data_IF_740022885062
#
_entry.id   IF_740022885062
#
_cell.length_a   1.000
_cell.length_b   1.000
_cell.length_c   1.000
_cell.angle_alpha   90.00
_cell.angle_beta   90.00
_cell.angle_gamma   90.00
#
_symmetry.space_group_name_H-M   'P 1'
#
loop_
_entity.id
_entity.type
_entity.pdbx_description
1 polymer ?
#
# COMPACT_ATOMS: atom_id res chain seq x y z
N UNK A 1 -7.84 -9.92 -4.88
CA UNK A 1 -9.48 -9.06 -4.94
C UNK A 1 -9.27 -8.22 -5.82
N UNK A 2 -8.34 -7.04 -5.21
CA UNK A 2 -8.20 -6.23 -5.97
C UNK A 2 -8.07 -6.09 -7.75
N UNK A 3 -6.92 -6.80 -7.88
CA UNK A 3 -6.95 -7.19 -9.33
C UNK A 3 -7.69 -7.87 -10.22
N UNK A 4 -8.55 -8.77 -9.65
CA UNK A 4 -9.81 -9.57 -10.10
C UNK A 4 -11.01 -8.56 -10.35
N UNK A 5 -11.06 -7.76 -9.51
CA UNK A 5 -12.03 -6.72 -9.60
C UNK A 5 -11.49 -5.29 -10.42
N UNK A 6 -10.91 -4.85 -10.90
CA UNK A 6 -10.02 -3.89 -11.37
C UNK A 6 -10.18 -4.35 -13.06
N UNK A 7 -9.89 -5.43 -13.81
CA UNK A 7 -10.25 -6.34 -14.39
C UNK A 7 -11.66 -6.31 -14.56
N UNK A 8 -12.96 -6.74 -14.03
CA UNK A 8 -14.06 -7.04 -14.13
C UNK A 8 -14.59 -5.43 -14.30
N UNK A 9 -14.35 -4.43 -13.45
CA UNK A 9 -14.50 -3.45 -13.86
C UNK A 9 -14.22 -2.49 -15.75
N UNK A 10 -13.24 -3.02 -16.33
CA UNK A 10 -12.73 -2.68 -17.44
C UNK A 10 -13.60 -3.30 -18.40
N UNK A 11 -13.85 -4.55 -17.86
CA UNK A 11 -14.55 -5.51 -18.82
C UNK A 11 -16.23 -4.79 -18.61
N UNK A 12 -17.00 -4.31 -17.76
CA UNK A 12 -17.97 -3.80 -17.33
C UNK A 12 -18.14 -2.26 -18.13
N UNK A 13 -16.97 -1.83 -18.44
CA UNK A 13 -17.00 -0.25 -19.19
C UNK A 13 -16.47 -0.91 -21.03
N UNK A 14 -16.75 -1.70 -21.37
CA UNK A 14 -16.51 -2.61 -22.71
C UNK A 14 -17.89 -3.03 -23.25
N UNK A 15 -18.41 -3.83 -21.82
CA UNK A 15 -19.46 -4.08 -22.14
C UNK A 15 -20.73 -3.73 -20.95
N UNK A 16 -21.44 -2.60 -20.91
CA UNK A 16 -22.24 -2.22 -19.80
C UNK A 16 -23.39 -2.84 -19.73
N UNK A 17 -24.08 -3.97 -20.52
CA UNK A 17 -25.32 -4.76 -20.05
C UNK A 17 -24.60 -5.97 -19.55
N UNK A 18 -23.03 -6.05 -18.73
CA UNK A 18 -23.23 -7.54 -18.24
C UNK A 18 -22.19 -7.09 -17.14
N UNK A 19 -23.64 -8.16 -16.30
CA UNK A 19 -23.12 -8.68 -14.74
C UNK A 19 -22.50 -9.16 -14.47
N UNK A 20 -21.14 -9.28 -14.31
CA UNK A 20 -19.74 -9.75 -13.74
C UNK A 20 -19.75 -9.88 -12.01
N UNK A 21 -19.85 -10.82 -11.22
CA UNK A 21 -20.00 -10.60 -10.15
C UNK A 21 -18.33 -11.42 -9.93
N UNK A 22 -17.68 -10.66 -8.79
CA UNK A 22 -16.32 -10.56 -8.53
C UNK A 22 -16.34 -12.49 -7.93
N UNK A 23 -15.75 -13.66 -8.74
CA UNK A 23 -15.51 -14.97 -7.89
C UNK A 23 -14.55 -15.37 -7.25
N UNK A 24 -14.06 -15.76 -5.96
CA UNK A 24 -12.99 -16.63 -5.66
C UNK A 24 -13.72 -17.81 -5.56
N UNK A 25 -12.46 -18.94 -5.41
CA UNK A 25 -13.03 -19.99 -5.53
C UNK A 25 -14.04 -20.81 -5.61
N UNK A 26 -14.72 -20.07 -6.58
CA UNK A 26 -16.36 -20.56 -7.83
C UNK A 26 -17.54 -19.88 -7.30
N UNK A 27 -17.34 -19.65 -5.89
CA UNK A 27 -18.23 -18.75 -5.46
C UNK A 27 -18.30 -16.96 -5.60
N UNK A 28 -19.43 -16.39 -5.30
CA UNK A 28 -19.83 -14.92 -6.09
C UNK A 28 -19.34 -14.66 -4.59
N UNK A 29 -18.39 -13.25 -4.42
CA UNK A 29 -18.25 -12.96 -3.32
C UNK A 29 -19.43 -11.63 -3.29
N UNK A 30 -19.66 -11.28 -1.91
CA UNK A 30 -20.92 -10.69 -1.68
C UNK A 30 -19.85 -8.89 -2.12
N UNK A 31 -20.86 -8.27 -3.13
CA UNK A 31 -19.99 -6.82 -3.05
C UNK A 31 -19.88 -6.04 -2.42
N UNK A 32 -20.78 -5.66 -0.97
CA UNK A 32 -19.91 -5.67 0.13
C UNK A 32 -19.00 -5.57 0.60
N UNK A 33 -17.79 -7.08 0.62
CA UNK A 33 -17.16 -7.45 1.24
C UNK A 33 -15.72 -7.05 0.23
N UNK A 34 -16.46 -6.83 -1.07
CA UNK A 34 -15.18 -6.19 -2.32
C UNK A 34 -15.05 -4.58 -2.44
N UNK A 35 -16.12 -4.04 -2.13
CA UNK A 35 -16.02 -2.21 -1.59
C UNK A 35 -15.17 -2.02 -0.24
N UNK A 36 -15.05 -3.13 0.82
CA UNK A 36 -14.55 -3.04 2.30
C UNK A 36 -12.78 -3.59 1.89
N UNK A 37 -12.85 -4.49 0.67
CA UNK A 37 -11.31 -4.89 0.43
C UNK A 37 -10.40 -3.33 0.04
N UNK A 38 -11.64 -2.96 -1.34
CA UNK A 38 -11.11 -1.74 -1.88
C UNK A 38 -11.26 -0.22 -0.83
N UNK A 39 -11.77 0.01 -0.11
CA UNK A 39 -11.63 0.96 0.58
C UNK A 39 -10.29 0.81 1.57
N UNK A 40 -10.04 -0.66 2.11
CA UNK A 40 -8.63 -0.68 2.61
C UNK A 40 -7.34 -0.37 1.38
N UNK A 41 -7.55 -0.90 0.70
CA UNK A 41 -6.60 -1.02 -0.18
C UNK A 41 -6.44 0.36 -0.63
N UNK A 42 -7.33 1.64 -0.63
CA UNK A 42 -7.45 2.94 -1.04
C UNK A 42 -6.47 3.76 0.28
N UNK A 43 -7.23 3.31 1.42
CA UNK A 43 -6.35 3.96 2.76
C UNK A 43 -5.26 3.40 3.29
N UNK A 44 -4.50 2.13 2.93
CA UNK A 44 -3.33 1.89 2.88
C UNK A 44 -2.41 2.52 1.98
N UNK A 45 -2.47 2.95 0.49
CA UNK A 45 -2.18 3.50 -0.20
C UNK A 45 -1.91 5.03 -0.25
N UNK A 46 -2.88 5.43 0.61
CA UNK A 46 -2.85 6.78 0.87
C UNK A 46 -2.03 6.41 2.12
N UNK A 47 -2.03 6.30 3.18
CA UNK A 47 -1.14 6.33 4.38
C UNK A 47 0.63 6.50 3.76
N UNK A 48 0.33 5.59 3.04
CA UNK A 48 1.91 5.11 2.47
C UNK A 48 2.70 6.17 1.81
N UNK A 49 2.10 6.79 0.72
CA UNK A 49 2.09 7.83 0.06
C UNK A 49 2.30 8.80 0.93
N UNK A 50 1.45 9.20 2.22
CA UNK A 50 1.76 10.14 2.75
C UNK A 50 3.06 10.51 3.88
N UNK A 51 3.24 8.60 4.07
CA UNK A 51 4.10 8.53 5.02
C UNK A 51 5.69 8.84 4.12
N UNK A 52 5.32 8.59 3.06
CA UNK A 52 7.01 8.54 1.84
C UNK A 52 7.24 10.12 1.98
N UNK A 53 6.08 10.78 1.91
CA UNK A 53 5.73 12.50 1.91
C UNK A 53 6.55 12.85 3.59
N UNK A 54 6.13 12.83 3.92
CA UNK A 54 6.92 13.39 5.53
C UNK A 54 7.95 12.94 5.75
N UNK A 55 8.47 11.41 5.24
CA UNK A 55 10.05 11.19 5.72
C UNK A 55 10.94 12.24 4.39
N UNK A 56 10.51 11.95 3.25
CA UNK A 56 11.41 13.18 2.34
C UNK A 56 11.13 14.76 3.24
N UNK A 57 10.20 14.84 3.92
CA UNK A 57 10.09 16.36 4.32
C UNK A 57 11.25 16.73 5.60
N UNK A 58 11.62 15.18 6.11
CA UNK A 58 12.51 14.91 7.24
C UNK A 58 13.92 15.02 6.55
N UNK A 59 13.95 15.44 4.96
CA UNK A 59 15.48 15.65 4.69
C UNK A 59 16.06 14.18 4.34
N UNK A 60 15.56 12.98 4.24
CA UNK A 60 15.67 11.55 3.22
C UNK A 60 15.34 11.70 1.77
N UNK A 61 16.21 10.82 0.92
CA UNK A 61 16.13 11.08 -0.01
C UNK A 61 15.04 9.63 -0.35
N UNK A 62 14.40 10.02 -1.47
CA UNK A 62 13.09 9.30 -1.98
C UNK A 62 13.12 7.87 -2.14
N UNK A 63 14.23 7.11 -2.32
CA UNK A 63 14.73 5.66 -1.90
C UNK A 63 14.11 5.54 -0.79
N UNK A 64 15.19 5.85 0.01
CA UNK A 64 15.18 5.69 1.77
C UNK A 64 13.39 6.12 2.13
N UNK A 65 12.54 7.24 1.58
CA UNK A 65 11.17 7.39 2.16
C UNK A 65 10.48 6.52 2.15
N UNK A 66 10.78 6.07 0.50
CA UNK A 66 9.63 4.98 0.18
C UNK A 66 10.25 3.47 1.02
N UNK A 67 10.99 3.13 0.98
CA UNK A 67 11.25 1.88 1.73
C UNK A 67 11.23 1.63 3.11
N UNK A 68 11.51 2.99 3.69
CA UNK A 68 11.40 2.70 5.26
C UNK A 68 9.55 3.03 5.52
N UNK A 69 8.73 3.87 4.53
CA UNK A 69 7.37 3.81 4.60
C UNK A 69 6.96 2.47 4.75
N UNK A 70 7.07 2.22 3.54
CA UNK A 70 6.82 0.68 2.73
C UNK A 70 6.67 -0.79 3.67
N UNK A 71 8.16 -1.03 4.34
CA UNK A 71 8.71 -1.52 5.12
C UNK A 71 7.70 -1.69 6.35
N UNK A 72 7.53 -0.05 6.91
CA UNK A 72 6.86 -0.11 8.26
C UNK A 72 5.76 -0.65 8.37
N UNK A 73 4.82 0.40 7.51
CA UNK A 73 3.75 -0.24 7.10
C UNK A 73 3.18 -2.06 6.78
N UNK A 74 4.21 -2.29 6.25
CA UNK A 74 4.03 -3.58 5.74
C UNK A 74 4.65 -4.82 6.71
N UNK A 75 5.46 -4.23 7.91
CA UNK A 75 5.85 -4.95 8.62
C UNK A 75 6.97 -5.65 8.50
N UNK A 76 7.81 -5.27 7.25
CA UNK A 76 8.99 -6.36 6.54
C UNK A 76 9.98 -6.06 7.16
N UNK A 77 10.59 -4.94 7.91
CA UNK A 77 11.86 -4.54 8.05
C UNK A 77 12.80 -4.16 7.51
N UNK A 78 13.32 -4.85 6.63
CA UNK A 78 14.85 -3.96 5.36
C UNK A 78 14.18 -3.53 4.68
N UNK A 79 14.43 -2.95 3.67
CA UNK A 79 14.02 -2.62 2.64
C UNK A 79 15.05 -1.74 1.61
N UNK A 80 14.49 -1.07 0.51
CA UNK A 80 15.76 0.05 -0.18
C UNK A 80 16.16 1.26 0.19
N UNK A 81 17.15 1.80 -0.50
CA UNK A 81 17.71 2.55 0.57
C UNK A 81 18.74 2.66 2.04
N UNK A 82 18.74 4.15 2.77
CA UNK A 82 19.25 3.88 3.98
C UNK A 82 18.50 2.96 5.35
N UNK A 83 17.32 1.97 4.45
CA UNK A 83 16.98 1.13 5.15
C UNK A 83 17.40 -0.39 4.58
N UNK A 84 18.59 -0.41 3.49
CA UNK A 84 18.83 -1.64 3.23
C UNK A 84 19.18 -2.68 3.63
N UNK A 85 19.27 -3.82 2.78
CA UNK A 85 19.74 -5.08 3.67
C UNK A 85 20.92 -5.15 4.32
N UNK A 86 22.01 -4.11 4.17
CA UNK A 86 23.21 -3.85 4.71
C UNK A 86 22.42 -2.40 5.76
N UNK A 87 21.96 -1.60 5.67
CA UNK A 87 22.07 -0.88 6.39
C UNK A 87 20.83 -0.73 7.68
N UNK A 88 20.42 0.17 8.43
CA UNK A 88 19.18 -0.49 9.63
C UNK A 88 18.43 0.85 10.03
N UNK A 89 17.59 0.87 10.27
CA UNK A 89 16.85 1.99 10.91
C UNK A 89 17.67 2.82 12.18
N UNK A 90 18.65 2.23 12.79
CA UNK A 90 19.42 3.16 13.95
C UNK A 90 19.81 4.21 12.90
N UNK A 91 20.11 4.23 11.99
CA UNK A 91 20.66 5.36 10.97
C UNK A 91 19.91 6.93 11.01
N UNK A 92 18.43 6.31 11.31
CA UNK A 92 17.60 7.87 10.89
C UNK A 92 17.64 8.55 12.31
N UNK A 93 17.36 9.61 12.30
CA UNK A 93 16.96 10.58 13.05
C UNK A 93 15.76 10.31 14.09
N UNK A 94 16.04 11.00 15.58
CA UNK A 94 14.86 10.75 16.03
C UNK A 94 13.06 10.93 15.44
N UNK A 95 13.24 11.54 15.06
CA UNK A 95 11.48 12.39 14.78
C UNK A 95 11.61 11.17 13.18
N UNK A 96 12.12 10.96 12.68
CA UNK A 96 12.02 9.72 11.59
C UNK A 96 11.09 8.55 12.26
N UNK A 97 12.14 8.00 13.19
CA UNK A 97 11.42 6.78 14.05
C UNK A 97 10.20 7.27 14.62
N UNK A 98 9.96 8.37 15.27
CA UNK A 98 8.81 8.25 15.75
C UNK A 98 7.51 8.39 14.89
N UNK A 99 7.74 8.77 13.77
CA UNK A 99 7.11 8.78 12.70
C UNK A 99 6.89 7.60 12.33
N UNK A 100 8.00 6.64 11.85
CA UNK A 100 8.21 5.41 11.66
C UNK A 100 7.27 4.06 12.75
N UNK A 101 7.13 4.42 13.67
CA UNK A 101 6.58 3.81 14.84
C UNK A 101 5.05 4.19 14.75
N UNK A 102 4.38 5.17 14.48
CA UNK A 102 3.26 5.77 14.40
C UNK A 102 2.30 4.95 13.30
N UNK A 103 3.38 4.15 12.19
CA UNK A 103 2.77 4.05 11.23
C UNK A 103 2.60 2.65 10.95
#
# INVERSE_FOLDING_TARGET
>A
VVIKNGVLELKRILHPRAMFPVRINGSAMNESVTFNILGFFLLYVTIFVFGAIVMTTLGHDLETAIGATASSLGNVGRDIGKVGPIDIFASLGPASKFFLMAL
#
